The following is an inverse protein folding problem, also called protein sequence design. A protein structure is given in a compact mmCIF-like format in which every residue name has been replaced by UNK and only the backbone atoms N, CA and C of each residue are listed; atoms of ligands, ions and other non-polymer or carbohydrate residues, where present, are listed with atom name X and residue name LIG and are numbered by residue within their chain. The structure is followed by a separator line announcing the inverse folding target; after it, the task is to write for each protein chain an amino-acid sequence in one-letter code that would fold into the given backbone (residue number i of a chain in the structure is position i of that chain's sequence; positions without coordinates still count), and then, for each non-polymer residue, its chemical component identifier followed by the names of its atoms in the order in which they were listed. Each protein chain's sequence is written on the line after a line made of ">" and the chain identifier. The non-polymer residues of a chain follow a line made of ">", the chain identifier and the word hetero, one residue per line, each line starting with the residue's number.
data_IF_525367337535
#
_entry.id   IF_525367337535
#
_cell.length_a   1.000
_cell.length_b   1.000
_cell.length_c   1.000
_cell.angle_alpha   90.00
_cell.angle_beta   90.00
_cell.angle_gamma   90.00
#
_symmetry.space_group_name_H-M   'P 1'
#
loop_
_entity.id
_entity.type
_entity.pdbx_description
1 polymer ?
#
# COMPACT_ATOMS: atom_id res chain seq x y z
N UNK A 1 -27.46 -0.66 -15.62
CA UNK A 1 -27.32 0.10 -14.03
C UNK A 1 -25.78 0.65 -14.06
N UNK A 2 -25.33 1.82 -13.36
CA UNK A 2 -24.56 2.60 -13.46
C UNK A 2 -23.81 2.15 -12.23
N UNK A 3 -23.34 1.19 -11.62
CA UNK A 3 -21.74 0.94 -10.60
C UNK A 3 -20.65 2.23 -10.96
N UNK A 4 -20.87 3.09 -11.18
CA UNK A 4 -19.56 4.07 -11.39
C UNK A 4 -19.35 4.45 -9.82
N UNK A 5 -18.74 4.28 -9.28
CA UNK A 5 -17.45 4.76 -7.84
C UNK A 5 -18.15 3.77 -6.57
N UNK A 6 -17.41 3.43 -6.14
CA UNK A 6 -17.29 2.57 -4.88
C UNK A 6 -17.05 1.14 -4.34
N UNK A 7 -16.62 0.26 -5.74
CA UNK A 7 -16.17 -1.09 -5.36
C UNK A 7 -14.50 -1.49 -5.91
N UNK A 8 -13.66 0.45 -5.71
CA UNK A 8 -12.43 0.46 -5.29
C UNK A 8 -11.86 -0.68 -3.87
N UNK A 9 -12.70 -1.13 -2.95
CA UNK A 9 -11.86 -1.59 -1.84
C UNK A 9 -12.26 -3.22 -2.20
N UNK A 10 -13.30 -3.82 -2.91
CA UNK A 10 -13.40 -5.16 -3.80
C UNK A 10 -12.31 -5.29 -4.73
N UNK A 11 -11.59 -4.10 -5.83
CA UNK A 11 -11.31 -4.11 -7.15
C UNK A 11 -9.74 -4.33 -6.34
N UNK A 12 -9.30 -3.85 -5.50
CA UNK A 12 -7.87 -3.73 -4.72
C UNK A 12 -7.76 -5.28 -4.49
N UNK A 13 -8.31 -5.74 -3.56
CA UNK A 13 -8.43 -6.97 -3.01
C UNK A 13 -7.87 -8.08 -4.19
N UNK A 14 -9.04 -8.05 -5.34
CA UNK A 14 -9.22 -8.79 -6.51
C UNK A 14 -7.59 -8.62 -7.54
N UNK A 15 -7.25 -7.90 -7.32
CA UNK A 15 -6.17 -7.35 -7.95
C UNK A 15 -4.71 -7.79 -6.83
N UNK A 16 -4.75 -7.90 -5.75
CA UNK A 16 -3.83 -8.17 -4.88
C UNK A 16 -4.09 -10.16 -4.95
N UNK A 17 -4.99 -10.74 -5.03
CA UNK A 17 -5.46 -12.17 -5.07
C UNK A 17 -4.93 -12.54 -6.68
N UNK A 18 -5.70 -12.03 -7.62
CA UNK A 18 -4.94 -12.07 -8.85
C UNK A 18 -3.32 -12.07 -8.83
N UNK A 19 -3.04 -11.53 -8.60
CA UNK A 19 -1.09 -10.79 -8.10
C UNK A 19 -0.82 -12.46 -7.82
N UNK A 20 -1.13 -12.64 -6.25
CA UNK A 20 -0.49 -13.80 -5.61
C UNK A 20 -0.94 -14.95 -6.07
N UNK A 21 -2.13 -15.44 -7.33
CA UNK A 21 -2.32 -16.61 -7.90
C UNK A 21 -0.95 -16.46 -8.87
N UNK A 22 -0.70 -15.68 -9.23
CA UNK A 22 0.61 -15.54 -10.22
C UNK A 22 1.85 -15.67 -9.93
N UNK A 23 2.04 -14.84 -9.27
CA UNK A 23 3.33 -15.10 -8.10
C UNK A 23 3.49 -16.87 -7.33
N UNK A 24 2.43 -17.50 -7.50
CA UNK A 24 2.25 -18.99 -6.47
C UNK A 24 2.54 -19.42 -7.87
N UNK A 25 1.81 -19.18 -8.85
CA UNK A 25 2.24 -20.74 -10.17
C UNK A 25 3.83 -20.03 -10.37
N UNK A 26 4.05 -19.20 -10.59
CA UNK A 26 5.71 -18.46 -11.12
C UNK A 26 6.54 -19.91 -9.37
N UNK A 27 6.20 -19.34 -8.41
CA UNK A 27 7.13 -20.37 -7.47
C UNK A 27 6.74 -21.44 -6.85
N UNK A 28 5.92 -22.27 -7.69
CA UNK A 28 5.31 -23.31 -7.52
C UNK A 28 6.66 -24.55 -8.30
N UNK A 29 6.97 -23.50 -9.44
CA UNK A 29 8.27 -24.23 -10.41
C UNK A 29 9.65 -24.04 -10.36
N UNK A 30 9.96 -23.02 -9.20
CA UNK A 30 11.48 -22.71 -8.83
C UNK A 30 11.67 -22.43 -7.57
N UNK A 31 10.12 -22.56 -6.20
CA UNK A 31 10.14 -22.48 -4.98
C UNK A 31 11.05 -23.61 -4.29
N UNK A 32 10.83 -25.04 -4.69
CA UNK A 32 11.64 -26.42 -4.32
C UNK A 32 12.63 -26.77 -4.90
N UNK A 33 12.82 -26.30 -6.04
CA UNK A 33 14.49 -26.35 -6.79
C UNK A 33 15.79 -25.22 -6.18
N UNK A 34 15.45 -24.06 -5.49
CA UNK A 34 15.92 -23.01 -5.17
C UNK A 34 16.03 -23.09 -3.17
N UNK A 35 15.23 -24.39 -2.48
CA UNK A 35 15.23 -24.23 -1.20
C UNK A 35 14.45 -22.75 -0.93
N UNK A 36 13.37 -22.57 -1.14
CA UNK A 36 12.95 -21.02 -1.22
C UNK A 36 11.62 -21.61 0.16
N UNK A 37 11.15 -20.64 0.55
CA UNK A 37 9.98 -20.29 1.56
C UNK A 37 9.36 -19.36 1.14
N UNK A 38 7.78 -19.41 0.76
CA UNK A 38 7.03 -18.63 0.38
C UNK A 38 6.24 -17.80 1.78
N UNK A 39 6.39 -16.42 1.84
CA UNK A 39 5.99 -15.55 3.06
C UNK A 39 5.17 -14.72 2.52
N UNK A 40 3.35 -14.42 3.28
CA UNK A 40 2.79 -13.42 2.62
C UNK A 40 3.15 -12.81 4.20
N UNK A 41 2.74 -11.39 3.69
CA UNK A 41 3.06 -10.68 4.95
C UNK A 41 1.68 -9.57 4.54
N UNK A 42 0.89 -9.38 5.47
CA UNK A 42 -0.32 -8.07 5.52
C UNK A 42 0.27 -7.13 6.87
N UNK A 43 0.69 -6.29 6.81
CA UNK A 43 0.82 -4.58 7.60
C UNK A 43 -0.11 -4.40 8.33
N UNK A 44 -1.59 -4.68 7.43
CA UNK A 44 -2.80 -4.01 7.98
C UNK A 44 -3.99 -4.84 7.33
N UNK A 45 -3.99 -5.99 8.30
CA UNK A 45 -4.87 -7.34 8.46
C UNK A 45 -6.10 -6.43 8.86
N UNK A 46 -6.94 -5.59 9.28
CA UNK A 46 -7.60 -5.67 9.90
C UNK A 46 -8.35 -6.78 10.45
N UNK A 47 -9.69 -6.83 10.30
CA UNK A 47 -10.69 -8.39 11.45
C UNK A 47 -10.66 -9.20 10.54
N UNK A 48 -10.02 -8.89 8.83
CA UNK A 48 -10.15 -10.48 8.24
C UNK A 48 -11.73 -9.65 7.35
N UNK A 49 -12.47 -8.62 7.73
CA UNK A 49 -13.23 -8.63 6.83
C UNK A 49 -13.70 -6.74 6.59
N UNK A 50 -13.89 -6.07 6.16
CA UNK A 50 -14.19 -4.89 5.66
C UNK A 50 -15.99 -4.50 5.76
N UNK A 51 -16.44 -4.02 6.73
CA UNK A 51 -17.72 -3.55 7.21
C UNK A 51 -17.92 -2.26 6.16
N UNK A 52 -18.92 -1.95 4.89
CA UNK A 52 -19.26 -0.89 4.32
C UNK A 52 -20.81 -0.25 4.23
N UNK A 53 -21.22 0.59 4.64
CA UNK A 53 -22.28 1.36 4.67
C UNK A 53 -22.80 1.21 6.33
N UNK A 54 -23.38 2.19 6.50
CA UNK A 54 -24.44 2.44 8.01
C UNK A 54 -25.54 1.67 7.93
N UNK A 55 -25.48 1.21 9.36
CA UNK A 55 -26.73 0.89 9.75
C UNK A 55 -27.57 -0.69 8.77
N UNK A 56 -29.08 -0.80 8.56
CA UNK A 56 -29.55 -1.63 8.16
C UNK A 56 -28.68 -2.15 6.60
N UNK A 57 -28.18 -1.39 5.45
CA UNK A 57 -27.26 -1.80 4.79
C UNK A 57 -26.23 -1.85 4.81
N UNK A 58 -25.55 -2.68 5.28
CA UNK A 58 -24.07 -2.80 5.85
C UNK A 58 -23.95 -4.02 4.91
N UNK A 59 -23.30 -4.11 4.04
CA UNK A 59 -22.51 -5.05 2.80
C UNK A 59 -21.07 -5.72 4.19
N UNK A 60 -20.77 -6.60 4.02
CA UNK A 60 -19.51 -6.82 4.50
C UNK A 60 -18.61 -7.87 3.49
N UNK A 61 -17.97 -7.23 3.28
CA UNK A 61 -16.78 -7.82 2.41
C UNK A 61 -15.90 -8.64 3.12
N UNK A 62 -15.29 -9.67 2.45
CA UNK A 62 -14.11 -10.20 3.01
C UNK A 62 -12.87 -9.69 2.28
N UNK A 63 -11.49 -9.24 3.88
CA UNK A 63 -10.70 -8.60 3.30
C UNK A 63 -9.33 -9.60 3.06
N UNK A 64 -8.58 -8.64 2.11
CA UNK A 64 -7.43 -9.58 1.81
C UNK A 64 -6.70 -10.30 2.72
N UNK A 65 -6.40 -10.57 3.91
CA UNK A 65 -6.14 -11.29 4.64
C UNK A 65 -6.85 -12.70 3.99
N UNK A 66 -7.85 -13.22 4.37
CA UNK A 66 -9.23 -13.81 4.39
C UNK A 66 -9.04 -14.27 3.12
N UNK A 67 -9.25 -13.76 1.78
CA UNK A 67 -8.86 -13.95 0.22
C UNK A 67 -7.77 -14.25 -0.14
N UNK A 68 -6.86 -14.01 0.70
CA UNK A 68 -5.17 -14.96 0.16
C UNK A 68 -4.40 -15.78 1.34
N UNK A 69 -5.58 -16.71 2.23
CA UNK A 69 -5.83 -17.70 2.98
C UNK A 69 -6.60 -18.84 2.34
N UNK A 70 -7.30 -18.61 1.83
CA UNK A 70 -8.42 -19.14 0.42
C UNK A 70 -7.55 -19.78 -1.03
N UNK A 71 -6.25 -19.46 -0.67
CA UNK A 71 -5.54 -19.70 -2.03
C UNK A 71 -4.81 -21.40 -1.58
N UNK A 72 -5.44 -22.18 -2.58
CA UNK A 72 -4.74 -23.32 -2.08
C UNK A 72 -4.21 -23.58 -2.71
N UNK A 73 -4.46 -23.37 -4.50
CA UNK A 73 -3.90 -24.07 -6.06
C UNK A 73 -2.95 -22.93 -6.41
N UNK A 74 -2.02 -22.94 -7.20
CA UNK A 74 -1.04 -24.08 -7.26
C UNK A 74 -0.26 -24.62 -6.22
N UNK A 75 -0.22 -23.94 -5.28
CA UNK A 75 0.28 -23.77 -3.89
C UNK A 75 0.03 -22.80 -2.74
N UNK A 76 -0.29 -22.95 -1.40
CA UNK A 76 -0.38 -22.20 -0.56
C UNK A 76 1.24 -21.53 -0.36
N UNK A 77 1.04 -20.38 0.72
CA UNK A 77 2.39 -19.48 0.95
C UNK A 77 2.75 -20.72 2.11
N UNK A 78 3.59 -20.39 2.46
CA UNK A 78 4.20 -21.28 3.67
C UNK A 78 3.96 -21.37 5.13
N UNK A 79 3.80 -19.46 5.24
CA UNK A 79 3.70 -19.11 6.27
C UNK A 79 2.96 -17.52 5.79
N UNK A 80 2.09 -17.18 6.78
CA UNK A 80 0.96 -15.89 6.84
C UNK A 80 1.20 -15.27 7.93
N UNK A 81 1.85 -13.65 7.75
CA UNK A 81 1.80 -13.19 8.75
C UNK A 81 1.25 -11.98 8.81
N UNK A 82 0.01 -11.99 9.50
CA UNK A 82 -0.59 -10.67 9.65
C UNK A 82 -0.31 -9.59 10.69
N UNK A 83 -0.41 -8.51 10.69
CA UNK A 83 -0.16 -7.14 11.21
C UNK A 83 -1.47 -6.49 11.36
N UNK A 84 -1.85 -6.18 12.51
CA UNK A 84 -3.01 -5.18 13.03
C UNK A 84 -2.95 -4.51 14.56
N UNK A 85 -2.83 -3.15 14.38
CA UNK A 85 -2.64 -2.78 15.39
C UNK A 85 -4.09 -2.67 16.61
N UNK A 86 -5.33 -2.67 16.12
CA UNK A 86 -5.99 -2.36 17.04
C UNK A 86 -6.48 -3.90 17.36
N UNK A 87 -6.23 -3.84 18.87
CA UNK A 87 -6.84 -5.41 19.44
C UNK A 87 -8.36 -6.25 19.08
N UNK A 88 -9.14 -5.59 18.95
CA UNK A 88 -10.36 -6.05 18.75
C UNK A 88 -10.02 -7.04 17.38
N UNK A 89 -9.60 -5.72 16.53
CA UNK A 89 -9.36 -6.24 14.90
C UNK A 89 -8.80 -8.00 15.24
N UNK A 90 -7.41 -7.56 16.17
CA UNK A 90 -6.36 -8.39 15.69
C UNK A 90 -7.08 -9.87 16.74
N UNK A 91 -7.79 -9.93 17.49
CA UNK A 91 -8.71 -10.75 18.22
C UNK A 91 -9.68 -11.15 17.34
N UNK A 92 -10.12 -10.64 16.79
CA UNK A 92 -11.25 -11.08 15.53
C UNK A 92 -10.53 -11.53 14.39
N UNK A 93 -9.50 -11.38 14.29
CA UNK A 93 -8.89 -11.74 12.58
C UNK A 93 -8.49 -13.20 13.52
N UNK A 94 -7.93 -13.14 14.71
CA UNK A 94 -7.50 -14.75 14.89
C UNK A 94 -8.33 -15.87 15.54
N UNK A 95 -9.79 -15.48 15.37
CA UNK A 95 -10.77 -16.24 16.39
C UNK A 95 -11.01 -17.23 14.45
N UNK A 96 -11.75 -16.20 13.23
CA UNK A 96 -11.98 -16.35 12.48
C UNK A 96 -11.16 -17.55 11.58
N UNK A 97 -9.74 -16.93 11.83
CA UNK A 97 -8.79 -17.25 11.01
C UNK A 97 -8.61 -19.23 12.06
N UNK A 98 -8.43 -19.43 13.24
CA UNK A 98 -8.28 -20.32 13.71
C UNK A 98 -9.49 -21.74 13.63
N UNK A 99 -10.79 -21.30 13.35
CA UNK A 99 -11.44 -21.77 12.78
C UNK A 99 -11.43 -22.54 11.40
N UNK A 100 -11.10 -21.60 10.26
CA UNK A 100 -11.47 -21.97 9.01
C UNK A 100 -10.25 -22.67 8.46
N UNK A 101 -9.41 -22.18 9.02
CA UNK A 101 -7.47 -22.37 8.51
C UNK A 101 -6.97 -23.24 9.27
N UNK A 102 -7.48 -23.80 10.26
CA UNK A 102 -6.31 -24.58 11.32
C UNK A 102 -5.04 -25.24 10.45
N UNK A 103 -5.27 -25.67 9.05
CA UNK A 103 -4.00 -26.55 8.65
C UNK A 103 -3.18 -25.68 8.05
N UNK A 104 -3.16 -24.08 7.97
CA UNK A 104 -2.28 -23.17 7.71
C UNK A 104 -1.37 -22.50 8.85
N UNK A 105 0.12 -22.18 8.72
CA UNK A 105 0.57 -21.72 9.72
C UNK A 105 0.52 -20.31 9.60
N UNK A 106 -0.30 -19.59 10.40
CA UNK A 106 -0.60 -18.51 10.48
C UNK A 106 0.05 -18.10 11.95
N UNK A 107 0.36 -16.48 11.44
CA UNK A 107 0.56 -15.55 13.06
C UNK A 107 0.36 -13.99 12.72
N UNK A 108 -0.47 -14.30 14.00
CA UNK A 108 -1.17 -12.78 14.26
C UNK A 108 -0.32 -11.76 15.09
N UNK A 109 0.25 -10.64 14.74
CA UNK A 109 0.12 -9.82 15.89
C UNK A 109 -0.02 -8.21 16.15
N UNK A 110 -0.17 -8.34 17.71
CA UNK A 110 -0.76 -7.14 17.49
C UNK A 110 0.19 -6.03 18.01
N UNK A 111 0.39 -5.31 16.88
CA UNK A 111 1.38 -4.22 16.79
C UNK A 111 1.37 -3.29 15.42
N UNK A 112 2.32 -1.97 15.78
CA UNK A 112 2.64 -1.24 14.95
C UNK A 112 3.31 -1.87 13.41
N UNK A 113 2.75 -1.94 12.32
CA UNK A 113 3.13 -1.97 11.01
C UNK A 113 4.68 -2.08 11.00
N UNK A 114 5.06 -0.71 10.70
CA UNK A 114 6.17 -0.01 11.26
C UNK A 114 7.53 -1.21 11.50
N UNK A 115 7.11 -1.14 13.06
CA UNK A 115 7.27 -1.86 13.78
C UNK A 115 8.07 -3.26 12.96
N UNK A 116 6.88 -4.11 12.82
CA UNK A 116 7.12 -5.09 12.54
C UNK A 116 7.86 -5.39 10.80
N UNK A 117 7.66 -4.47 9.73
CA UNK A 117 8.45 -4.43 8.53
C UNK A 117 10.32 -4.35 8.70
N UNK A 118 10.24 -3.77 10.14
CA UNK A 118 11.84 -3.39 10.76
C UNK A 118 12.27 -4.74 11.18
N UNK A 119 11.56 -4.98 11.73
CA UNK A 119 11.64 -6.88 12.23
C UNK A 119 11.94 -7.81 11.16
N UNK A 120 11.12 -8.11 10.22
CA UNK A 120 11.23 -8.55 9.17
C UNK A 120 12.20 -8.36 8.07
N UNK A 121 12.78 -7.37 8.26
CA UNK A 121 13.64 -6.86 7.13
C UNK A 121 15.06 -7.28 7.48
N UNK A 122 15.41 -7.31 9.35
CA UNK A 122 16.38 -7.65 9.64
C UNK A 122 16.26 -9.30 10.02
N UNK A 123 15.25 -9.81 10.10
CA UNK A 123 15.45 -11.53 9.57
C UNK A 123 15.50 -11.85 8.42
N UNK A 124 14.87 -11.02 7.39
CA UNK A 124 15.20 -11.52 5.91
C UNK A 124 16.51 -11.20 5.70
N UNK A 125 17.40 -10.63 6.11
CA UNK A 125 18.73 -10.27 5.99
C UNK A 125 19.99 -11.27 6.51
N UNK A 126 19.32 -12.30 7.61
CA UNK A 126 19.72 -13.58 8.27
C UNK A 126 19.95 -14.70 7.00
N UNK A 127 21.19 -15.69 7.28
CA UNK A 127 20.99 -16.68 6.26
C UNK A 127 19.83 -18.45 6.88
N UNK A 128 19.00 -17.89 7.78
CA UNK A 128 17.55 -18.18 7.54
C UNK A 128 16.59 -17.27 6.76
N UNK A 129 16.54 -16.44 6.82
CA UNK A 129 15.81 -15.38 6.03
C UNK A 129 15.98 -15.16 4.65
N UNK A 130 17.02 -15.30 4.11
CA UNK A 130 17.48 -14.98 2.56
C UNK A 130 17.03 -15.98 2.04
N UNK A 131 16.29 -17.30 2.79
CA UNK A 131 15.66 -18.32 1.91
C UNK A 131 13.73 -17.98 1.61
N UNK A 132 13.51 -16.67 2.50
CA UNK A 132 12.14 -16.16 2.15
C UNK A 132 12.16 -15.84 0.83
N UNK A 133 10.71 -15.64 -0.04
CA UNK A 133 10.62 -14.96 -0.67
C UNK A 133 9.07 -14.54 -0.14
N UNK A 134 8.94 -12.84 -0.33
CA UNK A 134 7.53 -12.17 0.47
C UNK A 134 6.93 -11.35 -0.51
N UNK A 135 5.77 -11.77 -0.67
CA UNK A 135 4.60 -10.71 -1.14
C UNK A 135 4.14 -10.05 0.23
N UNK A 136 4.50 -8.72 0.34
CA UNK A 136 4.09 -8.18 1.24
C UNK A 136 2.86 -6.85 0.55
N UNK A 137 1.70 -6.82 1.61
CA UNK A 137 0.38 -6.26 1.18
C UNK A 137 0.35 -5.20 2.36
N UNK A 138 0.45 -3.63 1.92
CA UNK A 138 0.84 -2.30 3.05
C UNK A 138 -0.14 -1.40 2.47
N UNK A 139 -1.46 -1.60 3.28
CA UNK A 139 -2.93 -1.12 3.04
C UNK A 139 -3.24 0.02 4.34
N UNK A 140 -2.48 1.32 4.55
CA UNK A 140 -3.55 2.00 5.19
C UNK A 140 -4.09 2.57 5.02
N UNK A 141 -4.71 3.28 6.26
CA UNK A 141 -5.65 3.32 5.75
C UNK A 141 -5.93 5.43 6.07
N UNK A 142 -4.42 5.24 6.13
CA UNK A 142 -4.00 6.98 6.19
C UNK A 142 -2.34 7.35 5.86
N UNK A 143 -2.45 7.79 5.82
CA UNK A 143 -0.40 8.42 6.39
C UNK A 143 0.12 8.01 7.58
N UNK A 144 -0.37 6.20 7.86
CA UNK A 144 0.11 5.49 8.70
C UNK A 144 2.02 4.54 8.43
N UNK A 145 2.09 4.46 6.89
CA UNK A 145 2.91 3.84 6.54
C UNK A 145 4.65 4.91 6.58
N UNK A 146 5.70 4.60 7.55
CA UNK A 146 7.01 5.48 7.16
C UNK A 146 7.60 5.33 6.10
N UNK A 147 8.31 6.25 5.53
CA UNK A 147 9.58 6.14 4.37
C UNK A 147 10.03 5.53 4.82
N UNK A 148 10.86 5.77 6.10
CA UNK A 148 12.05 5.10 6.66
C UNK A 148 11.59 2.94 7.22
N UNK A 149 10.08 2.69 7.12
CA UNK A 149 10.01 1.47 7.01
C UNK A 149 10.24 0.55 5.53
N UNK A 150 10.15 1.62 4.62
CA UNK A 150 10.54 0.69 3.38
C UNK A 150 11.96 0.86 2.91
N UNK A 151 12.53 1.98 3.06
CA UNK A 151 14.19 2.03 2.78
C UNK A 151 14.23 0.40 3.25
N UNK A 152 13.96 -0.24 4.67
CA UNK A 152 14.88 -1.53 5.27
C UNK A 152 14.71 -2.45 4.63
N UNK A 153 13.59 -2.59 3.45
CA UNK A 153 12.68 -3.66 2.44
C UNK A 153 13.73 -3.21 1.40
N UNK A 154 14.25 -2.22 0.77
CA UNK A 154 15.76 -2.26 0.20
C UNK A 154 16.53 -3.78 -0.26
N UNK A 155 16.29 -3.64 -1.52
CA UNK A 155 17.31 -5.24 -1.76
C UNK A 155 16.77 -6.17 -1.44
N UNK A 156 16.16 -6.28 -0.66
CA UNK A 156 15.59 -7.73 -0.20
C UNK A 156 14.21 -8.72 -1.23
N UNK A 157 14.17 -10.09 -0.82
CA UNK A 157 13.33 -10.60 -1.92
C UNK A 157 12.04 -10.36 -1.51
N UNK A 158 11.48 -9.22 -1.35
CA UNK A 158 9.93 -8.33 -1.31
C UNK A 158 9.28 -7.90 -2.74
N UNK A 159 8.30 -8.66 -2.85
CA UNK A 159 7.43 -7.91 -3.42
C UNK A 159 6.44 -7.29 -2.70
N UNK A 160 6.11 -5.79 -3.04
CA UNK A 160 5.42 -5.23 -2.11
C UNK A 160 4.26 -4.21 -2.73
N UNK A 161 3.37 -4.39 -3.06
CA UNK A 161 1.98 -4.15 -2.75
C UNK A 161 1.71 -2.77 -1.72
N UNK A 162 1.24 -1.34 -2.61
CA UNK A 162 1.49 -0.38 -1.51
C UNK A 162 0.20 0.57 -1.47
N UNK A 163 -0.74 0.73 -0.59
CA UNK A 163 -1.60 1.73 -0.80
C UNK A 163 -1.47 3.17 -0.49
N UNK A 164 -1.11 4.14 -1.51
CA UNK A 164 -0.82 5.60 -1.36
C UNK A 164 -2.44 6.43 -1.27
N UNK A 165 -1.99 6.97 -0.26
CA UNK A 165 -3.08 8.17 0.15
C UNK A 165 -2.46 9.24 -0.09
N UNK A 166 -2.53 9.49 -1.81
CA UNK A 166 -2.12 10.44 -2.50
C UNK A 166 -3.72 11.89 -2.26
N UNK A 167 -4.87 11.50 -2.11
CA UNK A 167 -6.08 12.08 -2.51
C UNK A 167 -6.09 12.59 -1.00
N UNK A 168 -6.90 11.36 -0.16
CA UNK A 168 -6.85 11.38 0.84
C UNK A 168 -6.05 11.13 2.12
N UNK A 169 -4.98 11.95 2.07
CA UNK A 169 -3.92 11.99 3.10
C UNK A 169 -2.85 13.01 2.43
N UNK A 170 -2.00 12.86 1.52
CA UNK A 170 -1.03 14.32 1.13
C UNK A 170 -1.79 14.89 0.75
N UNK A 171 -2.82 15.17 0.17
CA UNK A 171 -3.45 16.16 -0.42
C UNK A 171 -4.06 17.28 0.38
N UNK A 172 -4.63 16.33 1.14
CA UNK A 172 -5.27 17.42 2.50
C UNK A 172 -4.40 17.90 3.21
N UNK A 173 -3.76 17.53 3.20
CA UNK A 173 -2.02 18.22 3.99
C UNK A 173 -2.13 19.42 3.54
N UNK A 174 -1.67 19.32 2.35
CA UNK A 174 -1.35 20.32 1.28
C UNK A 174 -2.50 21.37 1.07
N UNK A 175 -2.59 22.72 1.86
CA UNK A 175 -3.32 23.86 1.48
C UNK A 175 -3.28 24.43 0.54
N UNK A 176 -4.22 25.28 -0.15
CA UNK A 176 -4.24 25.97 -0.98
C UNK A 176 -3.29 26.96 -1.19
N UNK A 177 -3.08 28.02 -0.19
CA UNK A 177 -2.49 28.76 -0.23
C UNK A 177 -0.94 28.83 0.88
N UNK A 178 -0.30 27.17 0.63
CA UNK A 178 0.67 26.71 1.65
C UNK A 178 1.02 26.93 2.75
N UNK A 179 0.01 27.41 3.57
CA UNK A 179 0.18 27.79 5.09
C UNK A 179 -0.46 26.60 6.03
N UNK A 180 0.75 25.63 5.88
CA UNK A 180 0.88 23.97 6.36
C UNK A 180 1.08 24.24 7.72
N UNK A 181 0.48 23.88 8.74
CA UNK A 181 1.12 23.70 10.36
C UNK A 181 1.94 22.85 10.19
N UNK A 182 3.35 22.83 11.35
CA UNK A 182 4.78 22.05 11.36
C UNK A 182 4.23 20.72 11.50
N UNK A 183 3.03 20.01 12.43
CA UNK A 183 2.94 18.58 12.39
C UNK A 183 2.42 18.26 11.00
N UNK A 184 1.35 18.97 10.29
CA UNK A 184 1.41 18.33 9.42
C UNK A 184 2.65 18.58 8.06
N UNK A 185 3.66 18.74 8.49
CA UNK A 185 5.08 18.99 7.54
C UNK A 185 5.74 18.00 7.73
N UNK A 186 5.81 17.45 9.80
CA UNK A 186 6.29 16.48 9.84
C UNK A 186 5.88 15.05 9.56
N UNK A 187 4.60 15.11 9.41
CA UNK A 187 4.05 13.63 8.81
C UNK A 187 3.80 13.41 7.37
N UNK A 188 4.27 14.43 6.37
CA UNK A 188 4.43 14.40 4.73
C UNK A 188 6.03 14.07 4.70
N UNK A 189 6.50 15.01 6.20
CA UNK A 189 8.21 14.35 6.05
C UNK A 189 8.48 12.75 6.17
N UNK A 190 8.04 12.89 7.13
CA UNK A 190 7.89 11.05 7.61
C UNK A 190 7.46 10.36 6.36
N UNK A 191 6.28 10.58 5.92
CA UNK A 191 5.65 9.97 4.72
C UNK A 191 6.10 9.24 3.55
N UNK A 192 6.54 11.05 3.13
CA UNK A 192 7.28 11.03 1.73
C UNK A 192 9.00 10.39 2.11
N UNK A 193 9.36 11.01 3.49
CA UNK A 193 11.00 10.49 3.44
C UNK A 193 11.92 12.15 3.26
N UNK A 194 11.40 12.84 2.70
CA UNK A 194 11.54 14.23 2.54
C UNK A 194 11.68 15.63 3.25
N UNK A 195 12.54 16.59 2.81
CA UNK A 195 12.87 17.81 3.85
C UNK A 195 11.94 18.47 3.36
N UNK A 196 11.48 19.98 4.65
CA UNK A 196 10.57 20.50 4.52
C UNK A 196 10.10 21.68 3.04
N UNK A 197 11.64 22.01 3.06
CA UNK A 197 12.16 22.76 1.65
C UNK A 197 11.72 21.84 0.55
N UNK A 198 11.47 20.56 0.23
CA UNK A 198 12.33 19.92 -1.04
C UNK A 198 10.31 19.53 -1.34
N UNK A 199 9.53 19.57 -0.38
CA UNK A 199 8.42 19.08 -0.21
C UNK A 199 7.37 20.28 -0.76
N UNK A 200 7.92 21.44 -0.49
CA UNK A 200 7.57 23.10 -0.50
C UNK A 200 7.68 23.51 -1.54
N UNK A 201 8.92 23.26 -2.52
CA UNK A 201 9.05 23.46 -3.84
C UNK A 201 8.47 22.75 -4.87
N UNK A 202 8.25 21.68 -4.42
CA UNK A 202 7.52 20.64 -5.17
C UNK A 202 6.29 20.56 -5.47
N UNK A 203 5.65 21.30 -4.60
CA UNK A 203 4.04 21.18 -4.24
C UNK A 203 3.70 23.01 -4.57
N UNK A 204 4.27 23.72 -4.54
CA UNK A 204 3.89 25.32 -4.40
C UNK A 204 4.76 25.90 -5.43
N UNK A 205 4.32 26.88 -5.78
CA UNK A 205 4.79 28.33 -6.74
C UNK A 205 4.50 29.72 -6.00
N UNK A 206 5.40 30.40 -5.93
CA UNK A 206 5.02 32.01 -5.74
C UNK A 206 4.87 32.74 -6.91
N UNK A 207 3.79 33.27 -7.20
CA UNK A 207 3.75 34.24 -7.80
C UNK A 207 3.59 35.81 -7.23
N UNK A 208 4.02 36.62 -8.35
CA UNK A 208 3.51 38.21 -7.75
C UNK A 208 2.91 38.40 -8.96
N UNK A 209 1.91 38.84 -7.97
CA UNK A 209 0.55 39.66 -8.38
C UNK A 209 0.17 41.22 -8.10
N UNK A 210 0.33 41.61 -8.97
CA UNK A 210 -0.21 43.52 -8.96
C UNK A 210 -1.43 43.89 -8.49
N UNK A 211 -1.29 44.85 -7.05
CA UNK A 211 -2.73 45.32 -6.64
C UNK A 211 -2.78 46.59 -6.43
N UNK A 212 -3.62 46.68 -6.06
CA UNK A 212 -4.00 48.44 -5.55
C UNK A 212 -3.15 49.17 -4.88
N UNK A 213 -2.24 48.07 -4.06
CA UNK A 213 -1.06 48.50 -2.76
C UNK A 213 0.28 48.13 -3.39
N UNK A 214 0.72 48.22 -4.86
CA UNK A 214 1.68 46.80 -5.25
C UNK A 214 1.87 45.91 -5.39
N UNK A 215 2.87 45.22 -5.35
CA UNK A 215 3.20 43.91 -5.75
C UNK A 215 3.07 42.93 -4.57
N UNK A 216 2.05 42.17 -4.38
CA UNK A 216 1.95 40.90 -3.98
C UNK A 216 2.51 39.57 -3.94
N UNK A 217 3.17 38.71 -3.28
CA UNK A 217 3.30 37.29 -3.37
C UNK A 217 2.57 36.64 -2.97
N UNK A 218 2.14 35.89 -3.79
CA UNK A 218 0.99 34.70 -3.34
C UNK A 218 1.41 33.22 -3.45
N UNK A 219 1.62 32.87 -2.73
CA UNK A 219 1.62 31.01 -2.81
C UNK A 219 0.63 29.99 -3.31
N UNK A 220 0.42 29.71 -4.19
CA UNK A 220 -0.57 29.01 -4.36
C UNK A 220 0.04 27.29 -5.18
N UNK A 221 -0.51 26.65 -4.45
CA UNK A 221 -0.41 25.01 -4.53
C UNK A 221 -0.49 24.72 -5.85
N UNK A 222 0.21 23.57 -6.39
CA UNK A 222 0.12 23.41 -7.64
C UNK A 222 -0.60 22.79 -8.25
N UNK A 223 -0.85 22.57 -9.38
CA UNK A 223 -2.26 21.89 -9.83
C UNK A 223 -1.89 20.59 -10.03
N UNK A 224 -2.95 20.01 -10.32
CA UNK A 224 -3.27 17.65 -9.82
C UNK A 224 -1.76 17.32 -8.98
N UNK A 225 -1.90 18.36 -8.12
CA UNK A 225 -1.35 17.80 -6.88
C UNK A 225 -1.58 16.29 -6.30
N UNK A 226 -2.61 15.96 -6.72
CA UNK A 226 -2.56 14.37 -6.40
C UNK A 226 -2.03 13.31 -7.24
N UNK A 227 -1.61 13.91 -8.53
CA UNK A 227 -1.17 12.91 -9.73
C UNK A 227 0.56 13.24 -9.46
N UNK A 228 0.62 14.52 -9.04
CA UNK A 228 1.70 15.27 -8.54
C UNK A 228 2.72 14.25 -7.64
N UNK A 229 1.57 14.27 -6.63
CA UNK A 229 2.03 13.05 -5.31
C UNK A 229 2.14 11.42 -5.10
N UNK A 230 1.71 10.86 -6.67
CA UNK A 230 1.31 9.50 -7.12
C UNK A 230 2.73 9.48 -8.05
N UNK A 231 3.55 10.32 -8.90
CA UNK A 231 4.14 10.65 -9.34
C UNK A 231 5.61 10.69 -8.37
N UNK A 232 5.55 11.32 -7.47
CA UNK A 232 6.68 11.20 -6.43
C UNK A 232 6.72 10.29 -5.53
N UNK A 233 5.85 9.49 -5.39
CA UNK A 233 6.05 8.51 -4.35
C UNK A 233 6.17 7.51 -5.23
N UNK A 234 6.11 7.42 -6.49
CA UNK A 234 6.70 6.19 -7.38
C UNK A 234 8.39 6.52 -7.87
N UNK A 235 8.39 7.92 -7.84
CA UNK A 235 10.50 8.25 -8.18
C UNK A 235 10.86 7.87 -7.32
N UNK A 236 10.20 8.22 -5.88
CA UNK A 236 10.93 7.53 -4.05
C UNK A 236 10.82 6.61 -4.22
N UNK A 237 10.23 5.60 -4.66
CA UNK A 237 10.04 3.63 -5.10
C UNK A 237 11.29 3.53 -5.69
N UNK A 238 11.18 4.31 -6.90
CA UNK A 238 11.79 3.53 -7.94
C UNK A 238 13.54 3.60 -7.23
N UNK A 239 13.69 4.66 -5.96
CA UNK A 239 15.14 4.73 -5.58
C UNK A 239 15.54 3.45 -4.80
N UNK A 240 14.67 2.72 -4.20
CA UNK A 240 14.52 1.75 -3.34
C UNK A 240 14.57 0.32 -3.84
N UNK A 241 13.84 -0.04 -5.04
CA UNK A 241 13.20 -0.94 -5.68
C UNK A 241 13.48 -1.10 -7.48
N UNK A 242 14.13 -1.90 -8.20
CA UNK A 242 14.50 -1.56 -9.59
C UNK A 242 13.78 -1.60 -10.24
N UNK A 243 11.92 -1.98 -9.76
CA UNK A 243 10.78 -1.68 -10.74
C UNK A 243 9.90 -1.44 -9.93
N UNK A 244 9.03 -0.13 -10.66
CA UNK A 244 7.63 0.01 -9.92
C UNK A 244 6.34 0.02 -10.78
N UNK A 245 5.65 -0.80 -10.56
CA UNK A 245 4.45 -0.77 -11.79
C UNK A 245 3.71 0.80 -11.91
N UNK A 246 2.58 0.94 -13.08
CA UNK A 246 1.75 1.99 -12.79
C UNK A 246 0.81 2.02 -12.02
N UNK A 247 0.32 3.09 -11.48
CA UNK A 247 -0.72 2.82 -10.41
C UNK A 247 -2.15 2.65 -10.60
N UNK A 248 -2.59 1.48 -10.17
CA UNK A 248 -3.79 1.52 -10.34
C UNK A 248 -4.76 2.82 -9.36
N UNK A 249 -5.81 3.36 -10.19
CA UNK A 249 -6.57 4.69 -8.98
C UNK A 249 -7.49 4.39 -9.00
N UNK A 250 -7.36 4.42 -7.38
CA UNK A 250 -8.80 4.09 -6.82
C UNK A 250 -9.55 5.76 -6.85
N UNK A 251 -10.98 5.83 -7.24
CA UNK A 251 -11.79 6.71 -6.88
C UNK A 251 -12.85 7.19 -6.23
N UNK A 252 -13.39 8.38 -5.73
CA UNK A 252 -14.81 7.88 -4.83
C UNK A 252 -15.56 7.39 -5.63
N UNK A 253 -17.08 7.75 -5.24
CA UNK A 253 -18.64 8.33 -5.47
C UNK A 253 -18.31 8.98 -6.88
N UNK A 254 -18.23 10.71 -6.36
CA UNK A 254 -17.70 11.76 -7.17
C UNK A 254 -16.51 11.75 -8.15
N UNK A 255 -15.86 10.51 -8.28
CA UNK A 255 -14.96 10.65 -9.33
C UNK A 255 -13.45 10.80 -9.00
N UNK A 256 -13.58 11.75 -7.73
CA UNK A 256 -12.36 12.04 -7.01
C UNK A 256 -11.52 11.08 -6.47
N UNK A 257 -9.71 10.98 -6.92
CA UNK A 257 -8.87 10.43 -6.79
C UNK A 257 -8.52 10.91 -5.14
N UNK A 258 -8.60 9.11 -4.45
CA UNK A 258 -8.52 9.21 -2.84
C UNK A 258 -6.99 8.58 -2.91
N UNK A 259 -7.15 6.77 -3.69
CA UNK A 259 -5.63 6.53 -3.24
C UNK A 259 -4.82 6.12 -4.94
N UNK A 260 -3.56 5.42 -4.70
CA UNK A 260 -3.10 5.08 -5.96
C UNK A 260 -2.39 4.06 -5.05
N UNK A 261 -2.38 2.98 -5.92
CA UNK A 261 -2.17 1.26 -5.76
C UNK A 261 -1.01 0.83 -6.22
N UNK A 262 0.25 0.92 -5.57
CA UNK A 262 1.13 0.75 -6.63
C UNK A 262 2.28 -0.83 -6.39
N UNK A 263 2.83 -1.39 -7.01
CA UNK A 263 3.54 -2.58 -6.93
C UNK A 263 5.06 -2.57 -6.70
N UNK A 264 6.09 -2.77 -5.68
CA UNK A 264 7.36 -2.42 -6.15
C UNK A 264 8.15 -3.58 -5.94
N UNK A 265 9.03 -3.94 -6.83
CA UNK A 265 10.00 -5.08 -7.06
C UNK A 265 11.08 -5.23 -7.35
N UNK A 266 12.07 -5.97 -7.01
CA UNK A 266 13.77 -6.33 -7.77
C UNK A 266 12.91 -7.30 -8.43
N UNK A 267 12.13 -7.23 -9.14
CA UNK A 267 11.84 -8.35 -10.19
C UNK A 267 10.97 -7.62 -11.75
N UNK A 268 11.50 -8.03 -12.61
CA UNK A 268 10.55 -7.08 -13.74
C UNK A 268 9.59 -7.98 -14.08
N UNK A 269 9.87 -9.17 -14.12
CA UNK A 269 8.39 -9.96 -14.50
C UNK A 269 7.20 -9.79 -13.62
N UNK A 270 7.94 -9.73 -12.34
CA UNK A 270 6.80 -9.30 -10.93
C UNK A 270 6.28 -8.19 -11.50
N UNK A 271 6.68 -7.14 -12.13
CA UNK A 271 6.01 -5.68 -11.87
C UNK A 271 5.77 -5.38 -13.63
N UNK A 272 5.77 -6.60 -14.60
CA UNK A 272 5.60 -6.96 -15.90
C UNK A 272 3.63 -7.06 -15.42
N UNK A 273 3.64 -8.36 -14.57
CA UNK A 273 2.58 -8.86 -14.10
C UNK A 273 1.29 -8.03 -13.93
N UNK A 274 2.36 -6.96 -12.73
CA UNK A 274 1.48 -6.49 -11.95
C UNK A 274 0.90 -5.28 -12.59
N UNK A 275 1.50 -4.68 -13.68
CA UNK A 275 0.85 -3.73 -14.76
C UNK A 275 0.12 -4.58 -15.77
N UNK A 276 -0.29 -5.54 -16.18
CA UNK A 276 -1.29 -6.75 -17.21
C UNK A 276 -2.33 -6.50 -15.82
N UNK A 277 -2.35 -6.80 -14.68
CA UNK A 277 -3.37 -6.99 -14.08
C UNK A 277 -4.60 -5.29 -13.64
N UNK A 278 -3.37 -4.79 -13.46
CA UNK A 278 -4.11 -3.25 -12.92
C UNK A 278 -4.53 -2.31 -14.43
N UNK A 279 -4.01 -3.31 -15.69
CA UNK A 279 -4.66 -2.29 -17.19
C UNK A 279 -5.88 -2.84 -16.98
N UNK A 280 -6.24 -3.75 -16.88
CA UNK A 280 -7.64 -4.18 -16.82
C UNK A 280 -8.56 -3.74 -15.76
N UNK A 281 -8.22 -2.94 -14.92
CA UNK A 281 -8.91 -2.52 -13.82
C UNK A 281 -8.84 -1.18 -13.88
N UNK A 282 -7.88 -0.04 -14.48
CA UNK A 282 -7.70 1.33 -15.46
C UNK A 282 -8.51 1.32 -16.19
N UNK A 283 -9.41 0.31 -17.19
CA UNK A 283 -9.86 0.30 -18.10
C UNK A 283 -11.43 0.53 -18.01
N UNK A 284 -11.97 -0.53 -17.01
CA UNK A 284 -13.28 -0.07 -16.56
C UNK A 284 -14.11 0.95 -15.89
#
# INVERSE_FOLDING_TARGET
>A
MNNFGGNWTENKIEILVEYAQAYLTIMNKYAKKNNWKLLYFDGFAGSGFIKKGRNENQKIIVGAAKRILEIEKPIPFDLYYFVEKETENADKLLQTTKSEFSNKRIHIVNTDCNKKIETMSKFLKTTKGRKFKVLAYIDPCGMQLNWKSLISLQELSVDVWILVPTGMGVNRLLKKNGRISDAWIERLETFLGMGKQEIIDYFYKEKTIPTLFGDEIVITKEDKAIEKSARLYKERLNKLFKFVSNPYVLKNKSNSTMFHFLMASNNQTAVKIANEITKKYNQK
#
